data_IF_588838444516
#
_entry.id   IF_588838444516
#
_cell.length_a   1.000
_cell.length_b   1.000
_cell.length_c   1.000
_cell.angle_alpha   90.00
_cell.angle_beta   90.00
_cell.angle_gamma   90.00
#
_symmetry.space_group_name_H-M   'P 1'
#
loop_
_entity.id
_entity.type
_entity.pdbx_description
1 polymer ?
#
# COMPACT_ATOMS: atom_id res chain seq x y z
N UNK A 1 7.99 -0.48 -7.81
CA UNK A 1 9.25 0.75 -8.16
C UNK A 1 9.34 1.38 -6.99
N UNK A 2 10.76 1.41 -7.49
CA UNK A 2 11.47 1.79 -6.00
C UNK A 2 12.78 3.09 -6.57
N UNK A 3 12.60 3.96 -5.58
CA UNK A 3 13.90 4.86 -6.45
C UNK A 3 15.23 5.29 -5.71
N UNK A 4 16.50 4.92 -5.77
CA UNK A 4 17.57 5.23 -4.97
C UNK A 4 18.49 6.47 -5.29
N UNK A 5 17.85 7.55 -4.62
CA UNK A 5 17.87 8.90 -4.63
C UNK A 5 19.85 9.42 -4.93
N UNK A 6 20.28 8.50 -4.31
CA UNK A 6 21.93 8.74 -3.75
C UNK A 6 22.58 8.31 -5.10
N UNK A 7 22.05 7.11 -5.66
CA UNK A 7 22.63 6.81 -7.13
C UNK A 7 22.43 7.46 -8.83
N UNK A 8 20.25 8.00 -8.23
CA UNK A 8 19.63 8.82 -9.18
C UNK A 8 19.13 7.87 -9.85
N UNK A 9 18.90 6.99 -9.52
CA UNK A 9 18.03 5.10 -10.05
C UNK A 9 16.84 4.95 -9.96
N UNK A 10 16.54 5.03 -11.13
CA UNK A 10 14.84 4.56 -11.17
C UNK A 10 14.91 2.80 -11.19
N UNK A 11 14.05 2.04 -10.69
CA UNK A 11 13.93 0.89 -10.53
C UNK A 11 13.01 0.15 -10.84
N UNK A 12 12.43 -0.40 -11.64
CA UNK A 12 10.78 -0.46 -12.18
C UNK A 12 11.19 -2.13 -12.71
N UNK A 13 9.88 -2.51 -11.81
CA UNK A 13 9.91 -4.20 -12.32
C UNK A 13 8.75 -4.34 -13.14
N UNK A 14 9.17 -5.07 -14.35
CA UNK A 14 7.80 -5.68 -15.10
C UNK A 14 7.35 -6.92 -14.86
N UNK A 15 6.15 -7.65 -15.24
CA UNK A 15 5.75 -8.73 -14.89
C UNK A 15 5.44 -9.72 -16.10
N UNK A 16 5.46 -9.12 -17.23
CA UNK A 16 5.82 -9.68 -18.11
C UNK A 16 6.41 -9.46 -19.02
N UNK A 17 7.44 -10.14 -19.62
CA UNK A 17 8.13 -10.75 -19.12
C UNK A 17 8.97 -10.42 -17.78
N UNK A 18 8.57 -11.00 -16.60
CA UNK A 18 9.51 -10.64 -15.59
C UNK A 18 10.94 -10.29 -15.33
N UNK A 19 11.31 -9.28 -14.99
CA UNK A 19 12.67 -8.36 -15.07
C UNK A 19 12.57 -7.12 -14.41
N UNK A 20 14.01 -6.53 -13.68
CA UNK A 20 14.04 -5.53 -13.17
C UNK A 20 15.09 -4.41 -14.65
N UNK A 21 14.65 -3.26 -14.71
CA UNK A 21 14.71 -2.26 -15.26
C UNK A 21 15.48 -1.12 -14.22
N UNK A 22 16.29 -0.84 -15.32
CA UNK A 22 17.06 0.52 -13.70
C UNK A 22 17.21 1.99 -14.41
N UNK A 23 17.22 2.38 -14.30
CA UNK A 23 16.96 3.55 -15.27
C UNK A 23 17.71 5.20 -14.78
N UNK A 24 18.46 5.48 -14.87
CA UNK A 24 18.79 7.09 -14.60
C UNK A 24 17.67 7.96 -14.08
N UNK A 25 18.02 9.24 -13.77
CA UNK A 25 16.56 10.42 -13.53
C UNK A 25 16.71 10.96 -14.94
N UNK A 26 17.13 10.98 -15.90
CA UNK A 26 16.86 11.48 -17.58
C UNK A 26 16.43 10.68 -18.07
N UNK A 27 16.31 9.13 -17.71
CA UNK A 27 15.35 7.97 -18.56
C UNK A 27 16.19 6.98 -19.30
N UNK A 28 17.24 6.90 -19.32
CA UNK A 28 18.33 5.95 -20.15
C UNK A 28 18.67 4.76 -18.89
N UNK A 29 18.09 3.83 -19.69
CA UNK A 29 18.36 2.45 -19.27
C UNK A 29 20.05 2.34 -18.87
N UNK A 30 19.62 1.70 -17.70
CA UNK A 30 21.66 1.74 -17.14
C UNK A 30 21.19 -0.20 -16.63
N UNK A 31 20.75 -0.95 -16.88
CA UNK A 31 21.06 -2.10 -16.36
C UNK A 31 19.22 -2.81 -16.81
N UNK A 32 19.25 -3.82 -17.06
CA UNK A 32 17.75 -4.91 -17.24
C UNK A 32 18.53 -6.01 -17.40
N UNK A 33 18.22 -7.03 -16.16
CA UNK A 33 18.01 -8.42 -15.83
C UNK A 33 16.66 -9.19 -15.36
N UNK A 34 16.48 -10.69 -16.25
CA UNK A 34 15.47 -11.33 -15.94
C UNK A 34 15.23 -11.75 -14.17
N UNK A 35 14.04 -12.11 -13.62
CA UNK A 35 13.44 -12.58 -12.65
C UNK A 35 13.09 -13.55 -12.75
N UNK A 36 13.45 -14.86 -11.83
CA UNK A 36 12.40 -15.51 -11.90
C UNK A 36 10.98 -15.60 -11.08
N UNK A 37 11.01 -14.76 -10.39
CA UNK A 37 9.52 -14.51 -9.70
C UNK A 37 9.21 -13.64 -10.13
N UNK A 38 7.48 -13.53 -9.50
CA UNK A 38 6.41 -12.54 -10.09
C UNK A 38 6.09 -11.92 -9.01
N UNK A 39 7.26 -10.52 -8.90
CA UNK A 39 6.98 -9.95 -7.52
C UNK A 39 5.91 -8.64 -7.87
N UNK A 40 5.12 -8.28 -6.61
CA UNK A 40 4.20 -7.46 -6.34
C UNK A 40 4.69 -6.31 -5.89
N UNK A 41 5.74 -6.27 -5.49
CA UNK A 41 6.47 -4.43 -4.52
C UNK A 41 8.12 -5.14 -4.50
N UNK A 42 9.12 -4.29 -4.78
CA UNK A 42 10.06 -4.20 -4.05
C UNK A 42 10.74 -2.79 -3.70
N UNK A 43 11.77 -2.99 -2.89
CA UNK A 43 12.43 -1.63 -1.80
C UNK A 43 13.79 -2.32 -1.73
N UNK A 44 14.68 -1.39 -1.86
CA UNK A 44 16.13 -1.53 -1.04
C UNK A 44 16.27 -1.29 0.37
N UNK A 45 17.05 -2.30 0.93
CA UNK A 45 17.18 -2.48 2.18
C UNK A 45 18.94 -1.83 2.69
N UNK A 46 19.65 -1.23 1.77
CA UNK A 46 20.68 -0.75 2.06
C UNK A 46 21.76 -1.24 1.44
N UNK A 47 22.72 -1.13 1.13
CA UNK A 47 24.03 -1.64 0.75
C UNK A 47 23.80 -2.46 -0.59
N UNK A 48 23.66 -3.56 -0.91
CA UNK A 48 23.80 -4.04 -2.21
C UNK A 48 22.70 -5.21 -2.35
N UNK A 49 21.53 -4.90 -0.98
CA UNK A 49 20.41 -5.82 -0.96
C UNK A 49 19.17 -5.26 -1.61
N UNK A 50 18.30 -6.09 -1.96
CA UNK A 50 16.95 -5.70 -2.17
C UNK A 50 16.02 -6.45 -1.42
N UNK A 51 15.01 -6.19 -1.41
CA UNK A 51 13.88 -7.24 -0.79
C UNK A 51 12.96 -7.14 -2.03
N UNK A 52 12.21 -8.03 -2.29
CA UNK A 52 11.11 -8.50 -3.06
C UNK A 52 10.04 -9.27 -2.72
N UNK A 53 8.66 -9.05 -2.21
CA UNK A 53 7.73 -9.35 -2.27
C UNK A 53 6.81 -10.26 -2.85
N UNK A 54 6.33 -10.93 -2.99
CA UNK A 54 5.10 -12.23 -3.64
C UNK A 54 4.15 -12.17 -2.54
N UNK A 55 2.96 -12.53 -3.21
CA UNK A 55 1.90 -12.91 -1.89
C UNK A 55 1.37 -14.07 -2.07
N UNK A 56 1.60 -15.10 -3.19
CA UNK A 56 1.13 -16.19 -4.00
C UNK A 56 2.20 -16.95 -4.54
N UNK A 57 2.50 -17.95 -4.00
CA UNK A 57 3.14 -19.25 -5.05
C UNK A 57 3.05 -19.02 -6.97
N UNK A 58 4.22 -18.87 -7.22
CA UNK A 58 4.21 -18.77 -9.10
C UNK A 58 3.80 -19.57 -9.11
N UNK A 59 2.46 -19.76 -10.03
CA UNK A 59 2.20 -20.70 -10.79
C UNK A 59 2.64 -20.77 -12.14
N UNK A 60 3.90 -20.28 -12.45
CA UNK A 60 4.60 -19.77 -14.22
C UNK A 60 5.16 -21.31 -14.31
N UNK A 61 5.07 -22.43 -13.76
CA UNK A 61 6.11 -23.81 -14.22
C UNK A 61 7.05 -23.59 -14.22
N UNK A 62 7.89 -22.80 -13.89
CA UNK A 62 9.37 -22.76 -13.63
C UNK A 62 9.46 -22.10 -12.00
N UNK A 63 9.86 -23.99 -11.44
CA UNK A 63 10.00 -23.48 -9.83
C UNK A 63 8.82 -22.57 -8.99
N UNK A 64 7.74 -23.55 -8.15
CA UNK A 64 7.10 -23.19 -7.55
C UNK A 64 7.72 -22.28 -6.52
N UNK A 65 7.94 -20.80 -6.38
CA UNK A 65 8.73 -20.23 -5.32
C UNK A 65 7.06 -19.99 -4.10
N UNK A 66 7.40 -20.46 -3.08
CA UNK A 66 6.56 -20.01 -2.04
C UNK A 66 6.07 -18.58 -2.13
N UNK A 67 5.03 -17.89 -1.76
CA UNK A 67 5.00 -16.39 -1.59
C UNK A 67 6.10 -16.14 -0.30
N UNK A 68 6.27 -14.72 -0.35
CA UNK A 68 7.18 -14.03 0.79
C UNK A 68 8.20 -13.02 0.07
N UNK A 69 9.36 -12.91 0.82
CA UNK A 69 10.09 -11.86 1.04
C UNK A 69 11.17 -12.61 0.31
N UNK A 70 11.87 -12.04 -0.36
CA UNK A 70 12.88 -12.63 -1.16
C UNK A 70 14.09 -11.52 -1.36
N UNK A 71 15.12 -12.35 -1.36
CA UNK A 71 16.41 -10.90 -0.64
C UNK A 71 17.39 -11.32 -2.64
N UNK A 72 17.75 -10.30 -3.36
CA UNK A 72 18.18 -10.42 -3.79
C UNK A 72 19.34 -9.41 -4.28
N UNK A 73 20.46 -9.33 -5.03
CA UNK A 73 21.88 -8.39 -5.11
C UNK A 73 21.38 -7.22 -6.12
N UNK A 74 22.21 -6.34 -6.13
CA UNK A 74 22.00 -5.28 -7.26
C UNK A 74 21.57 -5.81 -8.84
N UNK A 75 22.15 -7.39 -8.71
CA UNK A 75 22.17 -7.58 -10.27
C UNK A 75 20.82 -8.79 -10.72
N UNK A 76 20.23 -8.87 -9.18
CA UNK A 76 18.75 -9.28 -9.38
C UNK A 76 19.62 -11.04 -9.15
N UNK A 77 20.64 -11.21 -8.80
CA UNK A 77 20.53 -12.87 -8.27
C UNK A 77 19.73 -12.95 -7.11
N UNK A 78 19.18 -14.13 -6.69
CA UNK A 78 18.51 -14.57 -5.93
C UNK A 78 19.75 -14.72 -4.66
N UNK A 79 19.52 -13.81 -3.33
CA UNK A 79 20.52 -14.38 -2.14
C UNK A 79 20.06 -15.49 -1.33
N UNK A 80 18.44 -15.20 -0.98
CA UNK A 80 17.75 -16.16 0.34
C UNK A 80 16.68 -15.25 -0.18
N UNK A 81 15.41 -16.07 1.07
CA UNK A 81 14.33 -16.05 1.09
C UNK A 81 14.07 -15.46 2.89
N UNK A 82 13.86 -13.90 3.12
CA UNK A 82 13.66 -14.02 5.02
C UNK A 82 12.55 -14.40 5.35
N UNK A 83 11.47 -14.18 4.19
CA UNK A 83 10.28 -14.63 5.30
C UNK A 83 9.23 -15.79 4.21
N UNK A 84 8.66 -16.62 4.31
CA UNK A 84 7.61 -17.26 3.52
C UNK A 84 6.10 -16.54 3.57
N UNK A 85 5.58 -15.80 2.78
CA UNK A 85 3.98 -15.45 2.84
C UNK A 85 3.47 -16.65 3.26
N UNK A 86 2.38 -16.25 4.76
CA UNK A 86 1.37 -17.27 4.86
C UNK A 86 0.45 -17.47 3.90
N UNK A 87 -0.78 -18.00 4.08
CA UNK A 87 -2.19 -18.52 3.58
C UNK A 87 -2.55 -17.14 2.47
N UNK A 88 -2.43 -16.98 1.68
CA UNK A 88 -2.97 -15.78 1.04
C UNK A 88 -4.50 -15.38 0.69
N UNK A 89 -4.79 -14.17 0.77
CA UNK A 89 -6.37 -14.23 0.33
C UNK A 89 -7.00 -14.53 -0.83
N UNK A 90 -7.73 -14.28 -1.29
CA UNK A 90 -8.12 -14.76 -2.81
C UNK A 90 -8.16 -12.95 -3.65
N UNK A 91 -7.30 -13.13 -4.43
CA UNK A 91 -6.96 -11.84 -5.00
C UNK A 91 -7.99 -11.31 -5.78
N UNK A 92 -8.22 -10.12 -5.46
CA UNK A 92 -8.94 -8.84 -6.31
C UNK A 92 -8.31 -7.88 -6.97
N UNK A 93 -7.86 -7.74 -7.68
CA UNK A 93 -7.16 -7.26 -9.16
C UNK A 93 -7.17 -5.60 -8.69
N UNK A 94 -6.48 -5.16 -7.47
CA UNK A 94 -6.08 -3.97 -7.04
C UNK A 94 -4.78 -3.66 -8.35
N UNK A 95 -4.43 -2.99 -8.92
CA UNK A 95 -3.40 -2.83 -10.11
C UNK A 95 -2.21 -2.16 -9.49
N UNK A 96 -2.25 -1.35 -8.36
CA UNK A 96 -0.94 -0.38 -7.38
C UNK A 96 -0.63 -0.65 -6.38
N UNK A 97 -0.10 -1.68 -5.73
CA UNK A 97 -0.07 -2.35 -4.18
C UNK A 97 1.42 -2.06 -4.24
N UNK A 98 1.21 -1.21 -2.60
CA UNK A 98 2.46 -1.33 -2.14
C UNK A 98 2.63 -1.74 -0.56
N UNK A 99 3.72 -2.74 -0.67
CA UNK A 99 3.58 -3.38 0.57
C UNK A 99 4.72 -3.41 1.52
N UNK A 100 5.63 -2.67 1.09
CA UNK A 100 6.83 -2.29 1.53
C UNK A 100 6.93 -0.76 1.88
N UNK A 101 7.43 -0.14 2.73
CA UNK A 101 7.60 0.81 3.42
C UNK A 101 8.71 1.42 3.94
N UNK A 102 9.81 2.33 3.33
CA UNK A 102 11.20 2.63 3.77
C UNK A 102 10.81 2.71 5.40
N UNK A 103 11.62 2.47 6.07
CA UNK A 103 11.60 2.93 7.52
C UNK A 103 13.21 2.63 8.35
N UNK A 104 13.61 3.71 8.77
CA UNK A 104 15.00 3.80 9.57
C UNK A 104 15.84 2.97 8.37
N UNK A 105 16.78 2.16 8.87
CA UNK A 105 17.86 1.41 8.34
C UNK A 105 17.19 0.09 7.48
N UNK A 106 16.04 0.05 6.93
CA UNK A 106 15.43 -1.10 6.25
C UNK A 106 14.22 -0.44 5.93
N UNK A 107 13.47 -1.49 6.04
CA UNK A 107 11.94 -1.43 5.20
C UNK A 107 10.62 -2.07 6.64
N UNK A 108 9.75 -1.81 6.49
CA UNK A 108 8.44 -2.33 6.25
C UNK A 108 7.82 -2.99 5.68
N UNK A 109 7.34 -4.35 6.27
CA UNK A 109 6.48 -5.30 5.27
C UNK A 109 4.93 -5.67 5.58
N UNK A 110 4.13 -4.97 5.13
CA UNK A 110 2.51 -5.47 5.36
C UNK A 110 2.61 -6.66 4.74
N UNK A 111 2.31 -7.66 5.67
CA UNK A 111 2.16 -9.35 4.80
C UNK A 111 0.61 -9.40 4.96
N UNK A 112 0.19 -10.50 4.32
CA UNK A 112 -1.10 -11.02 4.02
C UNK A 112 -1.95 -11.73 5.46
N UNK A 113 -1.20 -12.32 6.47
CA UNK A 113 -1.23 -12.84 7.44
C UNK A 113 -1.09 -11.41 8.42
N UNK A 114 -1.92 -10.87 8.56
CA UNK A 114 -2.41 -9.61 9.84
C UNK A 114 -1.50 -9.21 10.58
N UNK A 115 0.32 -9.23 10.13
CA UNK A 115 1.08 -8.98 10.51
C UNK A 115 2.42 -7.95 9.65
N UNK A 116 2.31 -6.98 10.37
CA UNK A 116 3.63 -5.87 9.73
C UNK A 116 5.19 -6.22 10.26
N UNK A 117 5.78 -6.43 9.48
CA UNK A 117 7.38 -6.63 9.75
C UNK A 117 8.43 -6.14 9.37
N UNK A 118 9.35 -6.10 10.61
CA UNK A 118 10.58 -4.88 10.05
C UNK A 118 11.73 -5.92 9.55
N UNK A 119 11.71 -5.59 8.36
CA UNK A 119 12.96 -6.25 7.82
C UNK A 119 14.33 -5.31 7.65
N UNK A 120 15.52 -6.07 8.65
CA UNK A 120 16.77 -4.93 8.45
C UNK A 120 17.91 -5.34 7.18
N UNK A 121 18.49 -3.88 7.27
CA UNK A 121 19.51 -4.34 5.79
C UNK A 121 20.08 -5.46 5.85
N UNK A 122 20.11 -6.30 6.77
CA UNK A 122 20.61 -7.73 6.39
C UNK A 122 19.50 -8.55 5.51
N UNK A 123 18.47 -8.38 5.53
CA UNK A 123 17.45 -8.98 5.16
C UNK A 123 16.74 -9.71 6.29
N UNK A 124 16.96 -9.60 7.40
CA UNK A 124 16.39 -10.47 8.57
C UNK A 124 14.91 -9.74 8.86
N UNK A 125 14.23 -10.72 9.18
CA UNK A 125 12.54 -10.21 9.50
C UNK A 125 12.06 -10.55 10.46
N UNK A 126 11.50 -9.83 11.46
CA UNK A 126 10.99 -9.31 12.55
C UNK A 126 9.34 -9.34 12.48
N UNK A 127 8.57 -9.68 13.28
CA UNK A 127 7.46 -8.63 13.80
C UNK A 127 7.19 -7.95 14.42
N UNK A 128 6.68 -7.13 13.92
CA UNK A 128 6.60 -5.80 14.48
C UNK A 128 5.16 -5.14 15.53
N UNK A 129 4.36 -5.45 14.75
CA UNK A 129 3.09 -5.38 15.10
C UNK A 129 2.31 -6.64 14.31
N UNK A 130 1.08 -7.43 15.55
CA UNK A 130 -0.19 -8.08 15.08
C UNK A 130 -1.16 -7.31 14.53
N UNK A 131 -1.57 -7.48 13.86
CA UNK A 131 -3.26 -6.94 13.52
C UNK A 131 -4.22 -7.58 13.95
N UNK A 132 -5.37 -7.57 14.79
CA UNK A 132 -6.06 -8.14 15.37
C UNK A 132 -7.59 -7.60 14.85
N UNK A 133 -7.95 -8.22 14.09
CA UNK A 133 -9.40 -7.26 13.57
C UNK A 133 -10.47 -8.20 14.13
N UNK A 134 -10.60 -8.62 15.65
CA UNK A 134 -11.82 -9.27 15.82
C UNK A 134 -12.39 -10.19 15.58
N UNK A 135 -13.89 -9.89 14.81
CA UNK A 135 -15.01 -10.37 14.20
C UNK A 135 -14.60 -10.53 12.88
N UNK A 136 -13.99 -9.01 12.46
CA UNK A 136 -13.86 -8.91 11.33
C UNK A 136 -13.00 -9.72 10.34
N UNK A 137 -11.87 -10.54 11.11
CA UNK A 137 -10.72 -11.31 10.68
C UNK A 137 -11.25 -12.36 9.82
N UNK A 138 -10.54 -12.29 8.37
CA UNK A 138 -10.89 -13.15 7.24
C UNK A 138 -10.82 -14.68 7.74
N UNK A 139 -11.54 -15.68 7.58
CA UNK A 139 -11.58 -16.96 8.01
C UNK A 139 -10.43 -17.74 7.56
N UNK A 140 -9.51 -18.27 8.29
CA UNK A 140 -8.93 -19.48 7.32
C UNK A 140 -8.81 -20.33 6.11
N UNK A 141 -10.58 -20.53 6.58
CA UNK A 141 -11.11 -21.92 5.64
C UNK A 141 -11.40 -21.32 3.93
N UNK A 142 -11.21 -19.61 4.08
CA UNK A 142 -11.80 -19.34 3.09
C UNK A 142 -10.50 -18.08 2.29
N UNK A 143 -9.33 -18.59 2.99
CA UNK A 143 -7.57 -18.05 2.15
C UNK A 143 -7.74 -19.27 1.28
N UNK A 144 -7.01 -19.50 0.39
CA UNK A 144 -6.66 -19.90 -0.94
C UNK A 144 -7.46 -20.71 -2.11
N UNK A 145 -8.74 -19.99 -1.98
CA UNK A 145 -9.35 -20.31 -2.45
C UNK A 145 -9.18 -19.65 -3.82
N UNK A 146 -9.19 -20.81 -4.98
CA UNK A 146 -9.28 -20.60 -6.12
C UNK A 146 -9.87 -19.66 -6.95
N UNK A 147 -9.90 -18.56 -7.61
CA UNK A 147 -10.75 -17.98 -8.44
C UNK A 147 -11.79 -18.55 -9.26
N UNK A 148 -11.36 -19.99 -10.05
CA UNK A 148 -12.63 -20.77 -10.54
C UNK A 148 -13.18 -21.63 -9.29
N UNK A 149 -12.98 -21.16 -8.30
CA UNK A 149 -13.85 -22.74 -7.25
C UNK A 149 -15.31 -22.01 -7.13
N UNK A 150 -16.16 -22.71 -7.03
CA UNK A 150 -17.25 -22.26 -6.98
C UNK A 150 -17.92 -22.14 -5.71
N UNK A 151 -17.19 -21.92 -4.60
CA UNK A 151 -17.31 -21.38 -3.40
C UNK A 151 -16.50 -19.62 -3.36
N UNK A 152 -15.78 -19.35 -4.62
CA UNK A 152 -15.11 -18.21 -4.46
C UNK A 152 -16.09 -17.27 -4.05
N UNK A 153 -17.35 -17.20 -5.10
CA UNK A 153 -18.92 -16.28 -4.61
C UNK A 153 -19.43 -16.59 -3.13
N UNK A 154 -19.02 -17.30 -2.43
CA UNK A 154 -19.09 -17.19 -0.83
C UNK A 154 -17.89 -16.14 -0.50
N UNK A 155 -16.52 -15.81 -1.10
CA UNK A 155 -16.12 -15.01 -0.74
C UNK A 155 -16.33 -13.11 -0.98
N UNK A 156 -17.30 -13.33 -2.16
CA UNK A 156 -17.69 -12.09 -2.41
C UNK A 156 -18.74 -11.26 -1.70
N UNK A 157 -19.39 -12.40 -0.44
CA UNK A 157 -20.57 -11.71 0.44
C UNK A 157 -19.69 -11.36 1.75
N UNK A 158 -18.55 -11.49 1.99
CA UNK A 158 -17.97 -11.33 3.47
C UNK A 158 -17.69 -9.81 3.80
N UNK A 159 -18.12 -9.73 5.21
CA UNK A 159 -17.86 -8.71 5.88
C UNK A 159 -16.27 -9.10 6.80
N UNK A 160 -15.71 -8.99 6.02
CA UNK A 160 -14.21 -9.29 6.68
C UNK A 160 -13.16 -8.40 5.77
N UNK A 161 -12.47 -8.10 6.95
CA UNK A 161 -10.99 -7.73 6.48
C UNK A 161 -10.03 -8.59 5.29
N UNK A 162 -10.22 -8.27 3.97
CA UNK A 162 -9.10 -8.79 3.40
C UNK A 162 -8.42 -7.68 2.24
N UNK A 163 -7.16 -7.79 1.76
CA UNK A 163 -6.25 -7.37 1.13
C UNK A 163 -6.02 -6.07 1.94
N UNK A 164 -4.77 -6.37 1.91
CA UNK A 164 -3.80 -5.35 3.11
C UNK A 164 -2.43 -4.66 1.93
N UNK A 165 -2.48 -3.20 1.98
CA UNK A 165 -1.60 -2.58 0.82
C UNK A 165 -1.50 -1.13 1.37
N UNK A 166 -0.66 -0.45 0.44
CA UNK A 166 -0.48 0.98 0.64
C UNK A 166 0.39 1.24 2.12
N UNK A 167 1.18 0.91 2.84
CA UNK A 167 1.40 0.78 4.26
C UNK A 167 2.33 2.27 3.82
N UNK A 168 2.09 3.07 5.02
CA UNK A 168 2.74 4.05 5.21
C UNK A 168 3.26 4.36 6.27
N UNK A 169 4.14 4.52 7.46
CA UNK A 169 4.64 4.98 8.34
C UNK A 169 5.36 6.26 8.91
N UNK A 170 4.49 7.06 10.18
CA UNK A 170 5.05 8.50 10.70
C UNK A 170 4.99 7.87 12.30
N UNK A 171 6.13 7.54 12.50
CA UNK A 171 6.79 7.51 14.27
C UNK A 171 6.08 6.03 14.51
N UNK A 172 5.40 6.08 15.42
CA UNK A 172 4.59 4.67 15.92
C UNK A 172 3.57 4.94 15.11
N UNK A 173 2.57 5.54 14.31
CA UNK A 173 1.71 5.55 13.45
C UNK A 173 1.99 4.22 12.17
N UNK A 174 0.91 3.37 11.92
CA UNK A 174 0.73 2.97 10.71
C UNK A 174 -0.49 3.02 9.83
N UNK A 175 -0.40 3.91 8.90
CA UNK A 175 -1.34 3.92 8.04
C UNK A 175 -1.16 3.02 6.57
N UNK A 176 -2.31 2.37 6.61
CA UNK A 176 -2.20 1.07 5.26
C UNK A 176 -4.06 0.98 4.91
N UNK A 177 -4.08 1.01 3.47
CA UNK A 177 -5.25 0.49 2.88
C UNK A 177 -5.52 -0.91 2.98
N UNK A 178 -6.95 -0.96 3.15
CA UNK A 178 -7.57 -2.43 3.50
C UNK A 178 -8.82 -2.40 2.86
N UNK A 179 -9.27 -3.94 2.58
CA UNK A 179 -10.53 -4.06 1.56
C UNK A 179 -11.59 -4.73 2.73
N UNK A 180 -12.58 -3.70 3.10
CA UNK A 180 -13.92 -4.28 4.31
C UNK A 180 -15.22 -4.34 3.39
N UNK A 181 -15.77 -5.36 3.25
CA UNK A 181 -17.00 -5.28 2.67
C UNK A 181 -17.28 -4.71 1.27
N UNK A 182 -16.39 -5.16 0.80
CA UNK A 182 -15.47 -4.44 -1.38
C UNK A 182 -15.27 -3.27 -1.06
N UNK A 183 -15.63 -2.39 0.06
CA UNK A 183 -14.78 -0.69 0.56
C UNK A 183 -13.59 -0.66 0.42
N UNK A 184 -13.06 0.07 -0.25
CA UNK A 184 -11.64 0.52 0.00
C UNK A 184 -11.79 1.27 1.04
N UNK A 185 -11.20 1.24 2.71
CA UNK A 185 -10.49 1.49 3.96
C UNK A 185 -9.45 1.91 4.34
N UNK A 186 -8.98 3.44 4.50
CA UNK A 186 -7.87 3.32 5.59
C UNK A 186 -7.53 3.09 6.87
N UNK A 187 -6.92 2.14 7.75
CA UNK A 187 -6.60 1.86 8.23
C UNK A 187 -5.68 2.00 9.45
N UNK A 188 -5.81 2.49 10.46
CA UNK A 188 -4.32 3.29 11.60
C UNK A 188 -3.62 1.99 12.35
N UNK A 189 -3.04 1.92 12.80
CA UNK A 189 -2.79 1.66 14.25
C UNK A 189 -1.45 2.34 14.60
N UNK A 190 -1.92 2.38 16.10
CA UNK A 190 -0.90 3.19 16.73
C UNK A 190 -0.03 2.18 17.72
N UNK A 191 1.11 2.53 17.58
CA UNK A 191 1.83 1.61 18.39
C UNK A 191 2.31 1.86 19.55
N UNK A 192 2.02 2.97 20.34
CA UNK A 192 2.29 3.74 21.71
C UNK A 192 1.13 3.30 22.63
N UNK A 193 -0.45 3.10 21.95
CA UNK A 193 -1.21 2.96 22.37
C UNK A 193 -2.11 1.11 22.33
N UNK A 194 -1.74 0.88 21.15
CA UNK A 194 -1.67 -0.45 21.12
C UNK A 194 -3.51 -0.51 20.32
N UNK A 195 -3.97 0.48 19.86
CA UNK A 195 -5.35 0.35 19.16
C UNK A 195 -5.10 0.83 17.78
N UNK A 196 -6.15 0.64 17.49
CA UNK A 196 -6.14 0.30 15.64
C UNK A 196 -7.31 1.31 15.26
N UNK A 197 -7.75 1.57 14.60
CA UNK A 197 -8.90 2.37 13.76
C UNK A 197 -9.00 2.62 12.26
N UNK A 198 -10.11 1.98 11.99
CA UNK A 198 -10.58 2.03 10.02
C UNK A 198 -11.63 3.34 9.72
N UNK A 199 -11.46 3.91 8.16
CA UNK A 199 -12.58 4.90 8.15
C UNK A 199 -12.26 4.67 6.12
N UNK A 200 -13.48 4.99 5.66
CA UNK A 200 -13.54 5.27 4.42
C UNK A 200 -13.21 7.16 4.05
N UNK A 201 -13.52 7.40 5.09
CA UNK A 201 -13.48 9.12 5.21
C UNK A 201 -12.49 9.91 6.34
N UNK A 202 -12.05 10.66 5.74
CA UNK A 202 -11.58 11.77 6.73
C UNK A 202 -12.97 12.62 7.30
N UNK A 203 -12.89 12.29 8.41
CA UNK A 203 -14.37 13.14 9.26
C UNK A 203 -13.19 14.50 9.94
N UNK A 204 -12.91 15.68 9.23
CA UNK A 204 -12.61 16.71 9.90
C UNK A 204 -14.92 17.01 10.55
N UNK A 205 -14.34 17.56 12.21
CA UNK A 205 -15.71 18.30 12.32
C UNK A 205 -16.73 18.58 11.35
N UNK A 206 -16.54 18.99 9.93
CA UNK A 206 -17.49 19.58 9.16
C UNK A 206 -17.24 19.30 7.71
N UNK A 207 -15.96 18.31 7.36
CA UNK A 207 -16.08 17.92 6.05
C UNK A 207 -15.49 16.79 5.88
N UNK A 208 -16.38 15.74 5.24
CA UNK A 208 -16.14 14.41 4.33
C UNK A 208 -15.56 14.94 3.51
N UNK A 209 -14.08 14.10 3.45
CA UNK A 209 -13.30 14.04 2.14
C UNK A 209 -13.19 12.51 2.21
N UNK A 210 -12.90 11.56 1.16
CA UNK A 210 -12.65 10.23 0.94
C UNK A 210 -10.65 9.98 0.62
N UNK A 211 -10.19 9.57 1.75
CA UNK A 211 -9.33 8.93 1.78
C UNK A 211 -8.76 8.09 1.07
N UNK A 212 -8.55 8.05 -0.58
CA UNK A 212 -8.39 7.13 -1.22
C UNK A 212 -6.78 7.34 -1.80
N UNK A 213 -5.88 5.83 -1.91
CA UNK A 213 -4.66 6.11 -2.10
C UNK A 213 -3.46 6.83 -1.51
N UNK A 214 -3.24 6.79 -0.47
CA UNK A 214 -2.21 6.62 0.02
C UNK A 214 -0.85 6.53 -0.93
N UNK A 215 -0.18 7.36 -1.31
CA UNK A 215 1.07 6.88 -2.24
C UNK A 215 2.55 6.90 -0.86
N UNK A 216 2.36 7.34 -0.46
CA UNK A 216 3.71 8.04 0.59
C UNK A 216 3.87 8.91 1.32
N UNK A 217 5.01 9.28 1.90
CA UNK A 217 5.47 10.47 2.76
C UNK A 217 6.18 11.60 1.51
N UNK A 218 5.56 12.80 2.05
CA UNK A 218 6.53 13.77 1.58
C UNK A 218 7.58 14.27 2.16
N UNK A 219 8.71 15.21 1.70
CA UNK A 219 9.98 15.30 2.78
C UNK A 219 9.36 16.08 3.70
N UNK A 220 8.24 16.66 3.86
CA UNK A 220 7.56 17.71 5.37
C UNK A 220 7.07 16.73 5.97
N UNK A 221 6.77 15.49 5.78
CA UNK A 221 6.78 14.12 7.06
C UNK A 221 4.79 14.64 6.47
N UNK A 222 4.53 14.78 5.37
CA UNK A 222 2.80 14.96 5.05
C UNK A 222 2.60 13.64 4.13
N UNK A 223 0.95 13.00 4.53
CA UNK A 223 0.66 11.77 4.08
C UNK A 223 0.42 12.77 2.54
N UNK A 224 0.98 11.64 1.60
CA UNK A 224 0.84 12.11 0.35
C UNK A 224 -0.47 11.11 -0.19
N UNK A 225 -1.42 11.41 -1.38
CA UNK A 225 -2.00 10.37 -1.58
C UNK A 225 -2.01 11.52 -3.09
N UNK A 226 -3.22 10.12 -3.65
CA UNK A 226 -3.71 10.80 -5.70
C UNK A 226 -5.19 10.36 -5.04
N UNK A 227 -5.95 11.41 -5.87
CA UNK A 227 -7.29 10.83 -5.87
C UNK A 227 -7.48 10.57 -7.64
N UNK A 228 -8.34 9.58 -7.60
CA UNK A 228 -9.08 9.24 -8.69
C UNK A 228 -9.98 10.34 -9.07
N UNK A 229 -10.10 11.12 -10.59
CA UNK A 229 -10.80 11.83 -11.01
C UNK A 229 -12.31 11.84 -11.03
N UNK A 230 -12.95 10.36 -11.45
CA UNK A 230 -13.89 9.83 -11.43
C UNK A 230 -14.74 9.81 -10.25
N UNK A 231 -13.51 9.40 -8.60
CA UNK A 231 -14.27 9.10 -7.63
C UNK A 231 -14.72 10.99 -7.48
N UNK A 232 -13.76 11.72 -7.51
CA UNK A 232 -14.16 13.14 -7.03
C UNK A 232 -15.09 14.01 -7.59
N UNK A 233 -15.57 13.13 -8.70
CA UNK A 233 -16.97 13.73 -9.52
C UNK A 233 -18.06 13.29 -8.86
N UNK A 234 -18.24 11.70 -8.66
CA UNK A 234 -18.87 11.00 -8.10
C UNK A 234 -18.89 11.68 -6.44
N UNK A 235 -18.20 11.58 -5.88
CA UNK A 235 -18.36 12.78 -4.39
C UNK A 235 -18.80 14.22 -4.40
N UNK A 236 -18.91 14.47 -5.65
CA UNK A 236 -19.06 15.91 -5.98
C UNK A 236 -20.51 15.97 -5.98
N UNK A 237 -20.74 15.34 -6.88
CA UNK A 237 -22.27 14.82 -7.21
C UNK A 237 -23.00 14.49 -6.25
N UNK A 238 -22.80 13.70 -5.21
CA UNK A 238 -22.87 13.02 -3.94
C UNK A 238 -23.53 14.06 -2.95
N UNK A 239 -22.90 15.76 -2.98
CA UNK A 239 -23.22 16.22 -2.46
C UNK A 239 -24.32 17.36 -2.50
N UNK A 240 -24.72 16.97 -3.70
CA UNK A 240 -26.15 18.22 -3.67
C UNK A 240 -27.39 18.03 -2.42
N UNK A 241 -27.64 19.03 -2.03
CA UNK A 241 -28.49 19.38 -0.78
C UNK A 241 -27.76 18.85 0.53
N UNK A 242 -26.58 19.23 0.77
CA UNK A 242 -26.22 19.07 2.46
C UNK A 242 -25.84 20.96 2.56
N UNK A 243 -26.46 20.78 4.25
CA UNK A 243 -25.98 22.44 4.39
C UNK A 243 -24.68 22.70 4.33
N UNK A 244 -25.17 24.17 4.14
CA UNK A 244 -23.26 25.34 4.20
C UNK A 244 -22.84 25.42 5.27
N UNK A 245 -21.77 24.93 5.47
CA UNK A 245 -21.20 26.26 6.61
C UNK A 245 -19.98 26.66 5.78
N UNK A 246 -19.36 27.90 6.48
CA UNK A 246 -18.34 28.57 6.04
C UNK A 246 -17.39 28.10 5.42
N UNK A 247 -16.63 27.07 6.28
CA UNK A 247 -15.45 26.41 6.25
C UNK A 247 -15.51 25.12 4.87
N UNK A 248 -16.58 24.54 5.65
CA UNK A 248 -16.98 23.46 4.45
C UNK A 248 -17.11 24.06 2.59
N UNK A 249 -17.82 25.24 2.92
CA UNK A 249 -17.91 26.01 1.68
C UNK A 249 -16.27 26.46 0.47
N UNK A 250 -15.42 26.74 1.43
CA UNK A 250 -14.33 27.33 1.40
C UNK A 250 -13.45 25.93 0.35
N UNK A 251 -13.61 24.64 1.17
CA UNK A 251 -12.75 23.87 0.76
C UNK A 251 -13.65 23.04 -0.14
N UNK A 252 -14.85 23.27 -0.53
CA UNK A 252 -15.58 22.22 -1.81
C UNK A 252 -15.29 23.31 -2.65
N UNK A 253 -15.09 24.35 -2.59
CA UNK A 253 -14.59 25.38 -4.08
C UNK A 253 -13.27 25.23 -4.02
N UNK A 254 -12.12 24.95 -3.41
CA UNK A 254 -10.89 24.68 -3.58
C UNK A 254 -10.86 23.37 -4.47
N UNK A 255 -11.82 21.77 -4.51
CA UNK A 255 -11.88 20.57 -4.26
C UNK A 255 -12.71 21.19 -5.98
N UNK A 256 -13.47 21.61 -6.15
CA UNK A 256 -14.47 22.10 -7.78
C UNK A 256 -13.45 22.89 -8.55
N UNK A 257 -12.85 23.93 -8.14
CA UNK A 257 -12.00 24.43 -8.86
C UNK A 257 -10.46 23.46 -9.08
N UNK A 258 -10.16 22.73 -8.55
CA UNK A 258 -9.30 21.56 -8.92
C UNK A 258 -9.57 20.56 -9.54
N UNK A 259 -10.49 19.55 -9.53
CA UNK A 259 -11.57 19.02 -10.20
C UNK A 259 -11.51 19.31 -11.39
N UNK A 260 -11.88 20.38 -11.69
CA UNK A 260 -12.23 21.38 -13.41
C UNK A 260 -11.14 21.54 -14.09
N UNK A 261 -9.78 21.96 -13.08
CA UNK A 261 -8.32 22.58 -13.56
C UNK A 261 -8.02 20.83 -14.10
N UNK A 262 -7.98 20.07 -12.87
CA UNK A 262 -7.39 18.59 -13.55
C UNK A 262 -8.61 17.85 -14.91
N UNK A 263 -9.53 18.04 -14.93
CA UNK A 263 -10.62 17.19 -15.55
C UNK A 263 -9.88 18.06 -17.60
N UNK A 264 -9.74 19.52 -17.23
CA UNK A 264 -9.37 20.25 -18.17
C UNK A 264 -7.83 20.02 -19.34
N UNK A 265 -7.14 19.09 -17.79
CA UNK A 265 -5.55 19.51 -18.71
C UNK A 265 -4.73 17.53 -18.22
N UNK A 266 -6.15 16.53 -18.02
CA UNK A 266 -5.80 15.87 -17.99
C UNK A 266 -4.73 14.75 -16.71
N UNK A 267 -4.64 15.75 -15.61
CA UNK A 267 -3.65 15.30 -14.49
C UNK A 267 -4.77 15.11 -13.43
N UNK A 268 -3.86 14.26 -12.72
CA UNK A 268 -4.30 13.49 -11.37
C UNK A 268 -4.17 14.77 -10.81
N UNK A 269 -4.81 14.69 -9.32
CA UNK A 269 -4.92 15.21 -8.57
C UNK A 269 -4.25 14.93 -7.08
N UNK A 270 -3.09 15.59 -6.68
CA UNK A 270 -2.44 14.72 -5.68
C UNK A 270 -3.10 15.58 -3.83
N UNK A 271 -3.19 15.02 -3.28
CA UNK A 271 -3.03 15.51 -2.25
C UNK A 271 -2.21 15.27 -0.50
N UNK A 272 -2.76 16.27 0.32
CA UNK A 272 -1.34 16.18 0.76
C UNK A 272 -1.87 16.56 2.89
N UNK A 273 -2.02 15.62 3.68
CA UNK A 273 -2.12 15.81 4.86
C UNK A 273 -1.65 15.60 5.91
N UNK A 274 -1.75 16.18 6.90
CA UNK A 274 -0.93 16.39 7.94
C UNK A 274 -1.50 15.57 9.18
N UNK A 275 -0.74 14.50 10.12
CA UNK A 275 -0.91 13.74 10.92
C UNK A 275 -1.06 14.43 12.31
N UNK A 276 -2.13 14.86 13.09
CA UNK A 276 -1.59 15.69 14.55
C UNK A 276 -0.74 15.09 15.33
N UNK A 277 -0.38 16.16 15.56
CA UNK A 277 0.70 15.82 16.79
C UNK A 277 0.50 15.24 18.11
N UNK A 278 -0.58 15.50 18.32
CA UNK A 278 -1.59 14.81 19.43
C UNK A 278 -1.64 12.59 19.06
N UNK A 279 -1.55 12.28 18.01
CA UNK A 279 -1.55 10.70 17.48
C UNK A 279 -0.18 10.94 17.73
N UNK A 280 0.86 11.19 17.75
CA UNK A 280 2.65 10.93 17.73
C UNK A 280 2.75 11.24 18.61
N UNK A 281 2.25 11.51 19.96
CA UNK A 281 2.56 11.69 21.22
C UNK A 281 1.73 11.15 22.55
N UNK A 282 0.70 10.98 22.06
CA UNK A 282 -0.17 10.23 23.08
C UNK A 282 0.42 9.21 23.49
N UNK A 283 1.09 8.49 24.99
CA UNK A 283 0.81 7.57 25.28
C UNK A 283 -0.34 8.02 26.38
N UNK A 284 -1.28 6.92 26.15
CA UNK A 284 -2.34 6.59 27.55
C UNK A 284 -1.35 5.85 28.55
#
# INVERSE_FOLDING_TARGET
MWVKPEEKELWLQSFWPSRIMVYNFDGRLLRDFPIRWSGKDMIGLGGNLIAGFNTTKSNDGIDSLPGGVFLLNNGGKMKGQSLIAGNSYPYWGVNYQRYFEEFENGALLLNQSDTIYRINESGESTPEVFLDWGELKYPEKLKNISYDSPRYQETENLKYVYGKDQLVAFGPIRLFRIILDRHMELAMANLLTGEGSFSDQFNSSNVQVPLLYPLGKSDKGELVGIYDIDLLMAYKDSRTGQPENSIADKLYQVMDSTVNTALAQDRPVLWFAKIKNEWLTKSY
#
